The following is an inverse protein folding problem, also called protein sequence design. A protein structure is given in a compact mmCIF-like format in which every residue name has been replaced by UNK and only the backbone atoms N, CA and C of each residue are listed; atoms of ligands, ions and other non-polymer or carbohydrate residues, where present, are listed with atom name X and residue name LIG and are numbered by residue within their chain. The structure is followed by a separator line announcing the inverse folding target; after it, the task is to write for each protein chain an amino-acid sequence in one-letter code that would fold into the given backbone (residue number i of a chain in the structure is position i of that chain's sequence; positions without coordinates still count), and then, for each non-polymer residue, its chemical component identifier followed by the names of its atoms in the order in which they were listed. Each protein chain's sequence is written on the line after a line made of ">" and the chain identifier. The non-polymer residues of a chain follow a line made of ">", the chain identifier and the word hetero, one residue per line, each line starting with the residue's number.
data_IF_690514340880
#
_entry.id   IF_690514340880
#
_cell.length_a   1.000
_cell.length_b   1.000
_cell.length_c   1.000
_cell.angle_alpha   90.00
_cell.angle_beta   90.00
_cell.angle_gamma   90.00
#
_symmetry.space_group_name_H-M   'P 1'
#
loop_
_entity.id
_entity.type
_entity.pdbx_description
1 polymer ?
#
# COMPACT_ATOMS: atom_id res chain seq x y z
N UNK A 1 15.12 1.04 13.59
CA UNK A 1 14.18 0.97 12.69
C UNK A 1 14.10 -0.65 12.23
N UNK A 2 12.23 -0.95 12.45
CA UNK A 2 13.21 -2.36 12.32
C UNK A 2 12.37 -3.20 10.88
N UNK A 3 13.06 -3.97 10.13
CA UNK A 3 12.82 -4.25 8.83
C UNK A 3 12.10 -5.75 8.84
N UNK A 4 10.96 -5.76 7.84
CA UNK A 4 10.22 -6.74 7.83
C UNK A 4 9.98 -7.33 6.28
N UNK A 5 9.79 -8.60 6.55
CA UNK A 5 9.54 -8.86 5.20
C UNK A 5 7.93 -9.06 4.87
N UNK A 6 7.77 -8.77 3.73
CA UNK A 6 6.05 -8.57 3.17
C UNK A 6 6.14 -9.34 1.46
N UNK A 7 5.55 -10.41 1.53
CA UNK A 7 5.49 -11.39 0.47
C UNK A 7 6.76 -11.34 -0.21
N UNK A 8 7.42 -11.61 -0.02
CA UNK A 8 9.22 -12.02 -0.54
C UNK A 8 10.16 -10.14 -0.11
N UNK A 9 9.50 -9.49 -0.19
CA UNK A 9 9.72 -7.77 -0.08
C UNK A 9 10.77 -7.41 1.30
N UNK A 10 11.76 -7.20 1.08
CA UNK A 10 12.32 -6.26 2.22
C UNK A 10 11.68 -4.95 2.80
N UNK A 11 10.98 -4.74 3.82
CA UNK A 11 10.22 -3.53 4.26
C UNK A 11 11.06 -3.19 4.99
N UNK A 12 10.64 -1.92 5.16
CA UNK A 12 10.85 -0.87 6.55
C UNK A 12 9.92 -0.57 7.44
N UNK A 13 9.98 -0.49 8.43
CA UNK A 13 8.95 0.17 9.69
C UNK A 13 8.77 1.30 9.63
N UNK A 14 8.11 2.66 9.06
CA UNK A 14 8.37 3.97 9.66
C UNK A 14 7.26 4.34 10.50
N UNK A 15 5.85 3.44 10.29
CA UNK A 15 5.21 3.86 11.77
C UNK A 15 4.72 2.63 12.16
N UNK A 16 4.23 2.43 13.63
CA UNK A 16 3.55 1.67 14.32
C UNK A 16 2.35 2.24 15.47
N UNK A 17 1.08 1.13 15.16
CA UNK A 17 0.45 1.73 16.20
C UNK A 17 0.36 1.77 17.12
N UNK A 18 0.68 2.48 18.80
CA UNK A 18 0.54 2.75 19.84
C UNK A 18 -0.05 1.40 20.64
N UNK A 19 -1.35 0.26 20.43
CA UNK A 19 -1.35 -0.33 20.86
C UNK A 19 -0.96 -1.83 19.81
N UNK A 20 0.12 -1.56 18.82
CA UNK A 20 0.45 -2.53 18.12
C UNK A 20 -0.78 -3.60 17.04
N UNK A 21 -1.91 -3.00 16.93
CA UNK A 21 -3.25 -3.24 15.29
C UNK A 21 -2.30 -3.25 14.05
N UNK A 22 -1.45 -2.29 13.71
CA UNK A 22 -1.32 -1.88 12.86
C UNK A 22 0.23 -1.57 12.50
N UNK A 23 0.82 -1.71 11.17
CA UNK A 23 2.20 -1.38 10.96
C UNK A 23 2.32 -0.61 9.61
N UNK A 24 2.77 0.77 9.68
CA UNK A 24 3.05 0.92 8.06
C UNK A 24 4.54 1.33 7.85
N UNK A 25 4.63 0.30 6.41
CA UNK A 25 5.74 -0.32 6.24
C UNK A 25 5.95 0.46 4.83
N UNK A 26 7.17 1.03 4.56
CA UNK A 26 7.67 1.36 3.14
C UNK A 26 8.30 -0.01 2.64
N UNK A 27 7.64 -0.22 1.26
CA UNK A 27 8.65 -1.25 0.29
C UNK A 27 9.48 -0.18 -0.47
N UNK A 28 8.86 0.14 -1.18
CA UNK A 28 10.62 1.28 -2.10
C UNK A 28 10.00 2.92 -1.73
N UNK A 29 10.77 3.50 -2.60
CA UNK A 29 10.16 5.38 -2.16
C UNK A 29 8.92 5.34 -2.85
N UNK A 30 7.77 4.71 -3.64
CA UNK A 30 6.89 4.87 -4.13
C UNK A 30 5.69 4.37 -3.52
N UNK A 31 6.30 3.21 -2.45
CA UNK A 31 5.27 2.46 -2.55
C UNK A 31 5.82 1.66 -0.81
N UNK A 32 4.32 2.64 -0.20
CA UNK A 32 4.16 1.81 1.58
C UNK A 32 2.65 1.25 1.71
N UNK A 33 2.73 0.49 2.48
CA UNK A 33 1.75 -0.69 2.87
C UNK A 33 1.44 0.10 4.03
N UNK A 34 -0.20 0.01 4.64
CA UNK A 34 -0.40 -0.46 5.89
C UNK A 34 -1.08 -1.24 6.30
N UNK A 35 -0.49 -2.22 7.35
CA UNK A 35 -0.43 -3.84 7.68
C UNK A 35 -1.42 -3.81 8.62
N UNK A 36 -2.28 -4.37 8.96
CA UNK A 36 -3.33 -4.45 10.26
C UNK A 36 -2.67 -5.86 10.82
N UNK A 37 -2.95 -6.16 11.86
CA UNK A 37 -3.17 -7.89 12.36
C UNK A 37 -4.18 -7.71 12.88
N UNK A 38 -5.53 -7.00 12.93
CA UNK A 38 -6.84 -7.23 13.79
C UNK A 38 -7.66 -6.93 12.45
N UNK A 39 -8.85 -7.44 12.50
CA UNK A 39 -9.94 -6.30 11.53
C UNK A 39 -10.88 -5.98 12.13
N UNK A 40 -10.30 -4.90 13.18
CA UNK A 40 -11.22 -4.27 13.52
C UNK A 40 -11.70 -2.81 12.90
N UNK A 41 -10.92 -2.25 11.77
CA UNK A 41 -11.54 -1.28 10.67
C UNK A 41 -12.14 -1.59 9.49
N UNK A 42 -12.39 -3.63 9.62
CA UNK A 42 -13.63 -3.81 8.45
C UNK A 42 -13.04 -3.76 7.22
N UNK A 43 -11.67 -3.91 7.33
CA UNK A 43 -11.03 -3.84 5.85
C UNK A 43 -11.08 -5.34 5.08
N UNK A 44 -10.99 -5.42 4.15
CA UNK A 44 -11.08 -6.85 3.55
C UNK A 44 -9.84 -7.65 3.56
N UNK A 45 -10.10 -8.39 4.27
CA UNK A 45 -9.18 -9.77 4.79
C UNK A 45 -8.67 -9.98 3.46
N UNK A 46 -7.08 -10.77 3.65
CA UNK A 46 -6.45 -11.27 2.56
C UNK A 46 -6.85 -12.77 3.57
N UNK A 47 -6.76 -13.81 2.94
CA UNK A 47 -6.62 -15.09 3.15
C UNK A 47 -5.26 -15.60 3.09
N UNK A 48 -4.29 -14.87 2.34
CA UNK A 48 -2.79 -15.10 2.19
C UNK A 48 -1.92 -14.84 3.03
N UNK A 49 -1.36 -15.78 4.12
CA UNK A 49 -0.39 -15.52 5.44
C UNK A 49 0.62 -14.89 4.99
N UNK A 50 1.35 -15.02 3.73
CA UNK A 50 2.90 -14.31 3.45
C UNK A 50 2.91 -13.18 3.34
N UNK A 51 1.37 -12.10 3.62
CA UNK A 51 1.90 -10.50 3.56
C UNK A 51 2.25 -10.56 5.23
N UNK A 52 2.00 -11.51 6.28
CA UNK A 52 2.63 -11.50 7.90
C UNK A 52 0.78 -10.72 8.24
N UNK A 53 -0.12 -10.02 7.50
CA UNK A 53 -0.98 -9.25 7.87
C UNK A 53 -2.27 -10.23 7.77
N UNK A 54 -3.42 -9.35 8.52
CA UNK A 54 -4.55 -9.81 8.32
C UNK A 54 -5.29 -9.24 7.13
N UNK A 55 -5.11 -7.83 7.13
CA UNK A 55 -5.65 -7.03 5.73
C UNK A 55 -4.58 -5.79 5.45
N UNK A 56 -4.65 -5.20 4.72
CA UNK A 56 -3.48 -4.03 3.97
C UNK A 56 -4.30 -2.97 3.42
N UNK A 57 -3.55 -1.43 2.99
CA UNK A 57 -3.97 -0.68 2.15
C UNK A 57 -2.37 -0.09 1.88
N UNK A 58 -2.95 -0.48 0.48
CA UNK A 58 -1.66 0.32 -0.53
C UNK A 58 -1.42 1.66 -0.39
N UNK A 59 -0.27 1.92 -0.32
CA UNK A 59 -0.42 4.01 -0.67
C UNK A 59 0.57 4.16 -2.37
N UNK A 60 0.58 4.28 -2.84
CA UNK A 60 1.01 4.82 -4.04
C UNK A 60 1.78 6.07 -4.91
N UNK A 61 2.67 6.59 -4.64
CA UNK A 61 3.59 8.20 -4.58
C UNK A 61 3.39 8.18 -5.94
N UNK A 62 2.70 9.71 -6.34
CA UNK A 62 2.52 10.19 -8.02
C UNK A 62 3.11 11.31 -7.60
N UNK A 63 3.22 12.40 -9.16
CA UNK A 63 4.06 13.75 -8.91
C UNK A 63 3.23 14.60 -9.67
N UNK A 64 1.86 13.87 -10.12
CA UNK A 64 0.37 14.55 -10.66
C UNK A 64 -0.80 13.69 -11.34
N UNK A 65 -1.33 14.42 -11.23
CA UNK A 65 -2.86 13.57 -11.88
C UNK A 65 -3.06 13.25 -12.71
N UNK A 66 -2.01 13.17 -13.62
CA UNK A 66 -2.07 12.42 -15.09
C UNK A 66 -1.26 11.32 -14.90
N UNK A 67 -0.40 11.49 -14.00
CA UNK A 67 0.77 10.20 -13.40
C UNK A 67 -0.44 9.16 -12.35
N UNK A 68 -1.35 10.09 -11.57
CA UNK A 68 -2.67 9.80 -10.94
C UNK A 68 -3.52 8.56 -11.66
N UNK A 69 -3.83 8.91 -12.88
CA UNK A 69 -4.83 8.47 -13.78
C UNK A 69 -4.00 7.05 -14.43
N UNK A 70 -3.08 7.34 -14.60
CA UNK A 70 -2.16 5.73 -15.14
C UNK A 70 -1.93 4.77 -14.20
N UNK A 71 -1.82 5.09 -13.03
CA UNK A 71 -1.78 4.43 -11.82
C UNK A 71 -2.90 3.50 -11.42
N UNK A 72 -4.42 4.19 -11.67
CA UNK A 72 -6.16 3.89 -11.53
C UNK A 72 -6.24 3.47 -12.21
N UNK A 73 -5.59 3.32 -13.93
CA UNK A 73 -6.14 2.23 -14.84
C UNK A 73 -5.13 0.99 -14.78
N UNK A 74 -4.18 0.85 -14.10
CA UNK A 74 -3.22 -0.19 -13.65
C UNK A 74 -3.97 -0.67 -12.44
N UNK A 75 -4.41 -0.24 -11.56
CA UNK A 75 -5.03 -0.53 -10.00
C UNK A 75 -6.59 -1.68 -10.92
N UNK A 76 -7.28 -0.45 -11.31
CA UNK A 76 -8.20 -1.37 -11.29
C UNK A 76 -8.19 -2.82 -12.54
N UNK A 77 -7.41 -2.72 -14.05
CA UNK A 77 -6.88 -3.99 -14.35
C UNK A 77 -6.49 -5.20 -13.24
N UNK A 78 -6.07 -4.91 -12.13
CA UNK A 78 -5.49 -5.49 -11.55
C UNK A 78 -6.53 -6.29 -10.23
N UNK A 79 -8.10 -5.84 -10.16
CA UNK A 79 -8.80 -6.44 -9.37
C UNK A 79 -8.34 -5.49 -7.99
N UNK A 80 -7.77 -4.35 -7.82
CA UNK A 80 -7.96 -2.96 -6.57
C UNK A 80 -8.92 -2.31 -7.18
N UNK A 81 -9.17 -1.54 -6.07
CA UNK A 81 -10.04 -0.63 -5.88
C UNK A 81 -9.85 0.35 -5.04
N UNK A 82 -10.74 1.41 -5.08
CA UNK A 82 -10.85 2.74 -3.98
C UNK A 82 -12.01 2.68 -3.49
N UNK A 83 -12.23 3.48 -2.23
CA UNK A 83 -13.11 3.38 -1.39
C UNK A 83 -13.99 4.52 -1.60
N UNK A 84 -15.26 4.61 -2.01
CA UNK A 84 -16.06 5.78 -2.44
C UNK A 84 -15.25 7.33 -1.85
N UNK A 85 -14.90 8.23 -2.75
CA UNK A 85 -14.45 9.56 -2.22
C UNK A 85 -13.15 9.56 -2.12
N UNK A 86 -12.06 8.14 -2.28
CA UNK A 86 -10.33 8.32 -2.16
C UNK A 86 -10.18 8.07 -3.76
N UNK A 87 -10.74 8.22 -4.74
CA UNK A 87 -10.19 7.82 -6.38
C UNK A 87 -9.24 9.07 -6.69
N UNK A 88 -9.27 10.20 -6.01
CA UNK A 88 -8.93 11.37 -6.07
C UNK A 88 -7.16 11.38 -5.40
N UNK A 89 -6.01 11.62 -6.39
CA UNK A 89 -5.19 11.58 -5.61
C UNK A 89 -5.39 12.76 -4.13
N UNK A 90 -4.39 12.72 -3.12
CA UNK A 90 -4.34 13.65 -2.19
C UNK A 90 -2.72 13.38 -1.53
N UNK A 91 -2.84 14.98 -1.01
CA UNK A 91 -1.43 14.93 -0.58
C UNK A 91 -0.45 14.31 0.83
N UNK A 92 0.47 13.87 -0.17
CA UNK A 92 1.12 12.62 0.40
C UNK A 92 1.66 12.88 2.16
N UNK A 93 0.85 11.97 2.88
CA UNK A 93 1.39 11.47 4.18
C UNK A 93 2.01 10.42 4.33
N UNK A 94 1.87 9.44 3.91
CA UNK A 94 2.69 7.77 3.94
C UNK A 94 3.88 8.00 3.06
N UNK A 95 3.92 8.37 1.63
CA UNK A 95 4.48 8.22 0.13
C UNK A 95 5.59 9.26 0.61
N UNK A 96 6.58 9.87 1.87
CA UNK A 96 6.97 11.20 1.56
C UNK A 96 7.70 11.44 0.40
N UNK A 97 8.20 10.59 -0.17
CA UNK A 97 9.22 11.37 -1.76
C UNK A 97 8.38 11.81 -2.61
N UNK A 98 6.84 11.68 -2.79
CA UNK A 98 6.13 12.52 -3.80
C UNK A 98 4.95 13.35 -2.88
N UNK A 99 4.55 14.48 -3.85
CA UNK A 99 3.55 15.13 -3.68
C UNK A 99 2.67 14.93 -3.28
N UNK A 100 2.08 13.88 -4.47
CA UNK A 100 0.83 13.05 -3.75
C UNK A 100 0.82 11.68 -3.91
N UNK A 101 -0.22 10.93 -3.08
CA UNK A 101 -0.39 9.48 -2.68
C UNK A 101 -1.78 9.12 -3.40
N UNK A 102 -2.03 7.82 -3.56
CA UNK A 102 -3.25 7.13 -4.13
C UNK A 102 -3.34 6.52 -2.50
N UNK A 103 -4.70 5.93 -2.31
CA UNK A 103 -5.27 4.92 -1.35
C UNK A 103 -5.83 3.72 -1.91
N UNK A 104 -5.07 2.36 -1.95
CA UNK A 104 -5.98 1.47 -2.62
C UNK A 104 -6.12 0.43 -1.90
N UNK A 105 -7.67 -0.56 -2.19
CA UNK A 105 -7.66 -1.60 -1.70
C UNK A 105 -7.09 -2.89 -2.60
N UNK A 106 -7.35 -3.81 -2.05
CA UNK A 106 -7.92 -5.40 -2.62
C UNK A 106 -6.83 -5.82 -3.62
N UNK A 107 -5.82 -5.25 -3.66
CA UNK A 107 -4.88 -5.69 -4.15
C UNK A 107 -4.05 -7.22 -3.18
N UNK A 108 -3.19 -7.59 -4.42
CA UNK A 108 -3.01 -9.09 -3.51
C UNK A 108 -1.53 -8.81 -3.11
N UNK A 109 -1.01 -9.41 -2.43
CA UNK A 109 0.58 -9.46 -2.00
C UNK A 109 1.32 -9.53 -3.26
N UNK A 110 1.28 -10.49 -3.99
CA UNK A 110 1.84 -10.87 -5.34
C UNK A 110 1.94 -9.87 -6.13
N UNK A 111 0.77 -8.78 -6.72
CA UNK A 111 0.61 -7.83 -7.06
C UNK A 111 1.44 -6.61 -6.59
N UNK A 112 1.21 -6.62 -5.59
CA UNK A 112 2.42 -5.27 -4.90
C UNK A 112 3.47 -5.83 -4.61
N UNK A 113 4.22 -7.01 -4.98
CA UNK A 113 5.61 -7.20 -5.31
C UNK A 113 5.68 -7.36 -6.65
N UNK A 114 5.43 -7.62 -7.86
CA UNK A 114 5.47 -7.30 -8.80
C UNK A 114 5.52 -5.45 -9.27
N UNK A 115 4.83 -5.18 -8.38
CA UNK A 115 4.84 -3.14 -8.68
C UNK A 115 5.88 -2.58 -7.75
N UNK A 116 6.16 -3.47 -6.79
CA UNK A 116 7.28 -2.64 -6.77
C UNK A 116 9.12 -2.90 -7.30
N UNK A 117 8.95 -4.37 -8.09
CA UNK A 117 9.99 -4.63 -9.07
C UNK A 117 9.84 -3.78 -9.94
N UNK A 118 8.27 -3.79 -10.68
CA UNK A 118 8.27 -2.90 -11.62
C UNK A 118 9.07 -1.27 -11.70
N UNK A 119 9.00 -1.18 -10.51
CA UNK A 119 9.13 0.36 -10.16
C UNK A 119 10.88 0.55 -9.67
N UNK A 120 11.52 -0.29 -9.48
CA UNK A 120 13.07 -0.06 -9.25
C UNK A 120 14.20 -0.54 -10.37
N UNK A 121 13.21 -0.71 -12.08
CA UNK A 121 13.55 -0.68 -13.03
C UNK A 121 13.69 0.59 -13.82
#
# INVERSE_FOLDING_TARGET
>A
MKNITFAGIQGKVIESSPHGNYLVVRLNDRITICGTFTNIWNWEEMSDISSGFESFITYIGVRSNMEAEAVRECVAEMGGYFRQNEEEPRRSKRVKAFPLELKIRGLTNDFVAEFVAADED
#
